data_IF_943709039809
#
_entry.id   IF_943709039809
#
_cell.length_a   1.000
_cell.length_b   1.000
_cell.length_c   1.000
_cell.angle_alpha   90.00
_cell.angle_beta   90.00
_cell.angle_gamma   90.00
#
_symmetry.space_group_name_H-M   'P 1'
#
loop_
_entity.id
_entity.type
_entity.pdbx_description
1 polymer ?
#
# COMPACT_ATOMS: atom_id res chain seq x y z
N UNK A 1 6.76 -16.30 -10.59
CA UNK A 1 6.52 -15.91 -9.21
C UNK A 1 7.02 -14.73 -8.87
N UNK A 2 6.57 -13.75 -8.15
CA UNK A 2 7.35 -12.35 -7.68
C UNK A 2 8.41 -13.32 -6.18
N UNK A 3 9.52 -12.69 -6.48
CA UNK A 3 10.45 -13.20 -5.35
C UNK A 3 9.75 -13.59 -3.82
N UNK A 4 9.50 -14.55 -3.19
CA UNK A 4 9.50 -14.17 -2.09
C UNK A 4 10.40 -13.94 -1.11
N UNK A 5 10.32 -13.03 -0.67
CA UNK A 5 11.44 -12.49 0.51
C UNK A 5 11.33 -13.30 1.68
N UNK A 6 12.23 -14.35 1.51
CA UNK A 6 12.03 -15.00 3.11
C UNK A 6 11.77 -14.24 4.53
N UNK A 7 10.88 -14.31 4.90
CA UNK A 7 10.52 -13.65 6.27
C UNK A 7 11.51 -13.47 7.36
N UNK A 8 12.92 -14.24 6.99
CA UNK A 8 14.24 -13.99 8.15
C UNK A 8 14.89 -12.81 7.82
N UNK A 9 14.78 -11.97 6.59
CA UNK A 9 15.68 -10.92 6.31
C UNK A 9 15.27 -9.26 6.32
N UNK A 10 13.62 -9.36 7.12
CA UNK A 10 12.84 -8.71 7.16
C UNK A 10 13.46 -8.10 8.94
N UNK A 11 13.93 -6.55 9.14
CA UNK A 11 14.49 -6.23 10.12
C UNK A 11 12.90 -5.50 11.02
N UNK A 12 12.58 -5.96 12.17
CA UNK A 12 11.76 -5.71 13.23
C UNK A 12 11.17 -4.53 12.40
N UNK A 13 10.08 -4.53 12.83
CA UNK A 13 8.98 -3.09 12.94
C UNK A 13 9.49 -2.03 13.70
N UNK A 14 10.21 -0.93 12.88
CA UNK A 14 10.53 0.24 13.78
C UNK A 14 9.43 0.97 14.68
N UNK A 15 9.70 1.89 15.83
CA UNK A 15 8.49 2.18 16.27
C UNK A 15 7.70 2.91 16.13
N UNK A 16 6.36 3.08 16.45
CA UNK A 16 5.06 3.63 15.76
C UNK A 16 4.05 2.75 14.81
N UNK A 17 4.59 1.32 14.63
CA UNK A 17 4.39 0.79 13.28
C UNK A 17 3.34 0.11 14.22
N UNK A 18 2.77 -0.48 14.95
CA UNK A 18 1.88 -0.91 15.95
C UNK A 18 0.33 -0.57 16.18
N UNK A 19 0.70 0.87 15.64
CA UNK A 19 -0.60 2.13 16.02
C UNK A 19 -0.90 1.87 14.56
N UNK A 20 -0.27 1.25 13.33
CA UNK A 20 -0.86 1.59 12.11
C UNK A 20 -1.21 0.06 11.54
N UNK A 21 -0.59 -0.51 12.63
CA UNK A 21 -0.60 -2.43 11.74
C UNK A 21 -2.11 -3.31 11.53
N UNK A 22 -3.13 -2.24 12.24
CA UNK A 22 -4.60 -2.78 12.98
C UNK A 22 -4.79 -1.96 11.19
N UNK A 23 -5.03 -0.96 11.04
CA UNK A 23 -5.23 -0.31 9.09
C UNK A 23 -4.39 -1.07 8.00
N UNK A 24 -3.03 -1.12 8.22
CA UNK A 24 -2.40 -2.34 7.53
C UNK A 24 -3.26 -3.71 7.11
N UNK A 25 -3.75 -4.51 8.60
CA UNK A 25 -4.00 -5.56 8.52
C UNK A 25 -5.90 -5.31 7.65
N UNK A 26 -6.40 -4.16 7.70
CA UNK A 26 -7.75 -3.86 7.11
C UNK A 26 -7.32 -4.11 5.66
N UNK A 27 -6.49 -3.43 5.14
CA UNK A 27 -5.78 -3.31 3.25
C UNK A 27 -5.32 -4.53 3.19
N UNK A 28 -4.86 -5.18 3.81
CA UNK A 28 -4.50 -6.52 3.48
C UNK A 28 -5.64 -7.78 3.23
N UNK A 29 -6.59 -7.85 4.31
CA UNK A 29 -7.50 -8.46 4.45
C UNK A 29 -8.36 -7.86 3.05
N UNK A 30 -8.65 -6.98 2.87
CA UNK A 30 -9.42 -6.36 1.52
C UNK A 30 -8.79 -7.02 0.44
N UNK A 31 -7.68 -7.12 0.01
CA UNK A 31 -6.51 -7.65 -1.03
C UNK A 31 -6.84 -8.87 -1.22
N UNK A 32 -6.69 -9.43 -0.09
CA UNK A 32 -6.92 -10.90 -0.51
C UNK A 32 -8.34 -11.21 -0.85
N UNK A 33 -8.92 -11.18 0.06
CA UNK A 33 -10.91 -10.78 -0.63
C UNK A 33 -11.06 -10.57 -2.11
N UNK A 34 -10.25 -9.68 -2.32
CA UNK A 34 -10.29 -9.00 -3.93
C UNK A 34 -9.89 -9.93 -4.67
N UNK A 35 -8.71 -10.91 -4.87
CA UNK A 35 -7.80 -11.36 -4.92
C UNK A 35 -8.63 -13.35 -5.27
N UNK A 36 -9.39 -13.27 -4.08
CA UNK A 36 -9.97 -14.42 -4.23
C UNK A 36 -11.05 -14.67 -4.59
N UNK A 37 -11.91 -13.57 -4.78
CA UNK A 37 -13.13 -13.08 -5.60
C UNK A 37 -13.20 -13.64 -7.24
N UNK A 38 -14.05 -14.68 -6.97
CA UNK A 38 -14.36 -15.07 -8.58
C UNK A 38 -14.55 -13.62 -9.60
N UNK A 39 -13.77 -14.04 -10.89
CA UNK A 39 -14.47 -12.90 -12.07
C UNK A 39 -15.63 -12.61 -12.19
N UNK A 40 -15.81 -11.40 -12.11
CA UNK A 40 -17.19 -11.02 -12.55
C UNK A 40 -18.01 -11.60 -14.07
N UNK A 41 -18.99 -11.45 -14.19
CA UNK A 41 -19.52 -11.41 -15.13
C UNK A 41 -19.23 -10.09 -16.79
N UNK A 42 -18.50 -10.36 -16.78
CA UNK A 42 -17.90 -9.02 -17.40
C UNK A 42 -16.63 -8.97 -18.06
N UNK A 43 -16.01 -7.86 -18.66
CA UNK A 43 -14.80 -7.82 -18.59
C UNK A 43 -13.07 -8.17 -17.64
N UNK A 44 -12.19 -9.28 -18.00
CA UNK A 44 -11.88 -9.23 -17.09
C UNK A 44 -10.95 -8.44 -16.63
N UNK A 45 -10.55 -7.50 -16.81
CA UNK A 45 -9.83 -6.03 -16.41
C UNK A 45 -10.46 -5.84 -14.76
N UNK A 46 -12.19 -6.03 -14.72
CA UNK A 46 -13.05 -5.72 -14.12
C UNK A 46 -12.30 -5.94 -12.75
N UNK A 47 -12.31 -7.25 -12.59
CA UNK A 47 -11.61 -7.88 -11.17
C UNK A 47 -10.11 -6.73 -10.84
N UNK A 48 -9.09 -6.67 -11.80
CA UNK A 48 -7.80 -5.89 -11.14
C UNK A 48 -8.07 -4.57 -10.86
N UNK A 49 -9.28 -4.17 -11.46
CA UNK A 49 -9.40 -2.82 -11.13
C UNK A 49 -10.04 -2.24 -9.28
N UNK A 50 -10.48 -3.22 -9.08
CA UNK A 50 -10.56 -3.23 -7.04
C UNK A 50 -9.16 -3.56 -6.97
N UNK A 51 -8.10 -4.53 -7.12
CA UNK A 51 -6.86 -4.70 -6.60
C UNK A 51 -6.07 -3.62 -6.66
N UNK A 52 -6.21 -2.69 -7.51
CA UNK A 52 -5.82 -1.41 -8.24
C UNK A 52 -6.14 -0.50 -7.27
N UNK A 53 -7.42 -0.22 -6.85
CA UNK A 53 -8.11 0.93 -5.99
C UNK A 53 -7.43 0.61 -4.61
N UNK A 54 -7.40 -0.77 -4.09
CA UNK A 54 -7.13 -0.93 -3.18
C UNK A 54 -5.54 -0.96 -2.57
N UNK A 55 -4.80 -1.34 -3.49
CA UNK A 55 -3.46 -0.65 -3.10
C UNK A 55 -3.15 0.80 -3.60
N UNK A 56 -3.54 1.46 -4.31
CA UNK A 56 -3.95 3.14 -4.24
C UNK A 56 -4.28 3.57 -3.19
N UNK A 57 -5.19 3.26 -2.81
CA UNK A 57 -5.97 3.56 -1.21
C UNK A 57 -4.79 3.20 0.21
N UNK A 58 -4.03 2.15 0.02
CA UNK A 58 -3.00 1.43 1.22
C UNK A 58 -2.15 2.19 0.79
N UNK A 59 -1.23 2.80 -0.15
CA UNK A 59 -0.37 3.84 -0.34
C UNK A 59 -0.56 5.28 -0.42
N UNK A 60 -2.16 5.64 -0.39
CA UNK A 60 -2.63 7.29 -0.54
C UNK A 60 -2.20 7.40 1.43
N UNK A 61 -3.00 5.93 2.07
CA UNK A 61 -2.78 6.09 3.59
C UNK A 61 -1.03 6.40 4.58
N UNK A 62 -0.36 5.77 3.76
CA UNK A 62 0.83 6.09 3.92
C UNK A 62 1.31 7.10 3.68
N UNK A 63 1.30 7.81 2.51
CA UNK A 63 1.59 9.42 2.42
C UNK A 63 0.93 9.90 2.99
N UNK A 64 -0.42 10.20 3.78
CA UNK A 64 -1.24 11.16 4.15
C UNK A 64 -0.70 11.14 5.56
N UNK A 65 -0.17 9.65 5.86
CA UNK A 65 0.61 9.38 7.57
C UNK A 65 2.00 10.65 7.52
N UNK A 66 2.62 10.17 6.63
CA UNK A 66 3.44 10.99 6.29
C UNK A 66 3.88 12.38 6.03
N UNK A 67 3.22 12.47 5.16
CA UNK A 67 3.30 14.43 4.74
C UNK A 67 2.35 14.97 5.19
N UNK A 68 0.99 14.47 5.32
CA UNK A 68 -0.20 15.26 5.66
C UNK A 68 -0.31 15.26 7.21
N UNK A 69 -0.21 14.05 8.06
CA UNK A 69 -0.10 14.00 9.63
C UNK A 69 1.44 13.79 10.09
N UNK A 70 2.25 13.45 9.49
CA UNK A 70 3.52 13.67 10.34
C UNK A 70 3.12 12.93 11.36
N UNK A 71 2.53 11.45 11.38
CA UNK A 71 2.26 10.83 12.65
C UNK A 71 3.27 9.07 12.71
N UNK A 72 3.78 9.27 11.51
CA UNK A 72 5.25 8.25 11.01
C UNK A 72 6.53 8.59 11.13
N UNK A 73 7.05 8.18 11.95
CA UNK A 73 9.03 8.72 11.38
C UNK A 73 9.51 8.12 9.64
N UNK A 74 10.42 9.19 9.23
CA UNK A 74 10.75 8.45 8.54
C UNK A 74 11.48 7.42 8.11
N UNK A 75 11.83 7.04 9.23
CA UNK A 75 12.88 5.57 9.66
C UNK A 75 11.30 4.20 8.97
N UNK A 76 10.70 4.59 9.70
CA UNK A 76 9.29 3.89 10.09
C UNK A 76 8.55 3.79 7.98
N UNK A 77 8.31 5.09 7.70
CA UNK A 77 7.95 5.56 6.54
C UNK A 77 9.13 4.39 5.06
N UNK A 78 10.32 4.80 5.40
CA UNK A 78 11.30 4.31 4.58
C UNK A 78 11.07 2.70 4.85
N UNK A 79 11.05 2.09 5.56
CA UNK A 79 10.91 0.68 6.14
C UNK A 79 9.68 0.00 5.31
N UNK A 80 8.15 0.92 5.40
CA UNK A 80 6.83 0.50 4.82
C UNK A 80 6.78 0.26 3.74
N UNK A 81 7.94 1.21 3.03
CA UNK A 81 8.07 1.31 1.24
C UNK A 81 8.94 -0.17 0.60
N UNK A 82 10.26 -0.44 1.54
CA UNK A 82 11.05 -1.45 1.32
C UNK A 82 10.61 -2.51 1.77
N UNK A 83 9.61 -2.86 2.24
CA UNK A 83 8.61 -4.25 2.55
C UNK A 83 7.07 -4.14 1.98
N UNK A 84 6.68 -3.37 1.13
CA UNK A 84 5.59 -3.68 -0.28
C UNK A 84 4.82 -2.49 0.55
N UNK A 85 4.53 -2.03 1.52
CA UNK A 85 2.96 -1.76 2.14
C UNK A 85 2.96 -0.60 1.32
N UNK A 86 3.62 0.48 0.79
CA UNK A 86 3.44 1.32 -0.15
C UNK A 86 4.20 1.41 -1.46
N UNK A 87 3.80 2.18 -2.79
CA UNK A 87 4.13 1.66 -4.21
C UNK A 87 5.32 3.63 -4.07
N UNK A 88 6.14 3.18 -4.04
CA UNK A 88 7.25 4.23 -4.04
C UNK A 88 7.21 5.01 -5.18
N UNK A 89 6.92 4.73 -6.58
CA UNK A 89 6.75 5.08 -7.76
C UNK A 89 5.15 5.43 -7.93
N UNK A 90 4.47 5.46 -7.24
CA UNK A 90 3.27 6.26 -7.34
C UNK A 90 3.17 7.65 -6.59
N UNK A 91 3.55 7.25 -5.38
CA UNK A 91 3.50 8.46 -4.19
C UNK A 91 4.75 9.28 -5.10
N UNK A 92 5.95 8.94 -5.68
CA UNK A 92 6.40 10.00 -6.31
C UNK A 92 5.99 10.51 -7.46
N UNK A 93 4.84 10.18 -8.09
CA UNK A 93 4.07 10.66 -9.05
C UNK A 93 3.01 11.86 -8.36
N UNK A 94 2.63 11.74 -7.23
CA UNK A 94 1.79 12.20 -6.47
C UNK A 94 2.56 13.93 -5.93
N UNK A 95 3.82 13.66 -6.03
CA UNK A 95 4.39 14.63 -5.24
C UNK A 95 5.05 15.91 -6.48
N UNK A 96 4.48 15.60 -8.02
CA UNK A 96 5.23 16.03 -9.18
C UNK A 96 3.46 17.05 -9.30
N UNK A 97 3.65 18.22 -9.53
CA UNK A 97 2.58 19.28 -10.09
C UNK A 97 1.69 18.53 -10.95
N UNK A 98 0.18 18.10 -11.06
CA UNK A 98 -0.52 18.10 -11.62
C UNK A 98 -0.52 16.82 -11.54
N UNK A 99 -0.19 15.54 -10.84
CA UNK A 99 -0.04 14.10 -10.51
C UNK A 99 -0.49 14.15 -8.97
N UNK A 100 -0.95 15.14 -8.41
CA UNK A 100 -1.37 15.38 -6.97
C UNK A 100 -2.47 14.36 -6.59
N UNK A 101 -3.38 14.20 -7.30
CA UNK A 101 -4.93 13.47 -7.03
C UNK A 101 -4.78 12.21 -8.51
N UNK A 102 -3.55 11.73 -8.40
CA UNK A 102 -3.53 10.54 -9.88
C UNK A 102 -4.10 9.34 -9.65
N UNK A 103 -5.67 9.79 -8.82
CA UNK A 103 -6.42 7.87 -8.97
C UNK A 103 -7.28 8.32 -10.44
N UNK A 104 -8.01 7.09 -10.31
CA UNK A 104 -9.03 6.79 -11.56
C UNK A 104 -10.14 7.32 -10.85
#
# INVERSE_FOLDING_TARGET
>A
MPAIRHSSKRKPPPEGFSDIENDLLIFANKMKDAQNKPPPQGPKYQAQWEIFQISHQRSRYIYDLYYEKEAISKQLYDWLLKNGYADAMLIAKWKKQGYEKAGF
#
